data_IF_733792562066
#
_entry.id   IF_733792562066
#
_cell.length_a   1.000
_cell.length_b   1.000
_cell.length_c   1.000
_cell.angle_alpha   90.00
_cell.angle_beta   90.00
_cell.angle_gamma   90.00
#
_symmetry.space_group_name_H-M   'P 1'
#
loop_
_entity.id
_entity.type
_entity.pdbx_description
1 polymer ?
#
# COMPACT_ATOMS: atom_id res chain seq x y z
N UNK A 1 27.00 -31.12 28.96
CA UNK A 1 25.52 -30.86 29.29
C UNK A 1 24.96 -31.98 28.84
N UNK A 2 25.01 -33.23 29.96
CA UNK A 2 23.98 -34.36 29.16
C UNK A 2 23.18 -34.77 29.78
N UNK A 3 21.85 -34.66 29.00
CA UNK A 3 20.71 -34.59 29.93
C UNK A 3 19.47 -34.98 29.16
N UNK A 4 19.18 -34.00 28.35
CA UNK A 4 17.84 -33.77 27.45
C UNK A 4 17.84 -34.65 25.77
N UNK A 5 18.05 -35.88 25.84
CA UNK A 5 18.33 -36.80 24.61
C UNK A 5 16.93 -37.69 24.72
N UNK A 6 16.71 -37.91 23.14
CA UNK A 6 15.51 -39.04 23.27
C UNK A 6 15.77 -40.27 23.54
N UNK A 7 17.34 -40.45 24.25
CA UNK A 7 17.61 -41.88 24.95
C UNK A 7 17.60 -41.71 26.48
N UNK A 8 17.56 -40.11 26.87
CA UNK A 8 16.83 -40.36 28.35
C UNK A 8 15.45 -39.50 28.59
N UNK A 9 14.80 -39.58 27.31
CA UNK A 9 13.08 -39.17 27.69
C UNK A 9 12.00 -40.33 27.69
N UNK A 10 11.81 -40.43 29.03
CA UNK A 10 11.06 -41.65 29.25
C UNK A 10 9.41 -41.59 28.28
N UNK A 11 9.20 -42.40 27.25
CA UNK A 11 8.45 -42.69 26.95
C UNK A 11 7.21 -42.98 27.47
N UNK A 12 6.02 -42.76 27.55
CA UNK A 12 4.65 -43.63 28.08
C UNK A 12 3.70 -43.61 27.19
N UNK A 13 2.33 -43.69 27.28
CA UNK A 13 1.09 -43.52 26.47
C UNK A 13 0.41 -41.66 26.48
N UNK A 14 0.99 -41.31 27.36
CA UNK A 14 0.95 -39.69 27.31
C UNK A 14 1.65 -38.90 26.70
N UNK A 15 2.55 -39.37 26.46
CA UNK A 15 4.06 -38.78 25.48
C UNK A 15 3.99 -39.21 24.39
N UNK A 16 4.32 -40.15 24.22
CA UNK A 16 4.53 -41.30 22.71
C UNK A 16 3.97 -40.13 21.30
N UNK A 17 2.96 -39.80 21.22
CA UNK A 17 2.35 -39.24 19.94
C UNK A 17 3.55 -38.16 19.58
N UNK A 18 3.65 -37.43 21.18
CA UNK A 18 4.65 -36.16 21.03
C UNK A 18 6.38 -36.61 20.44
N UNK A 19 6.54 -37.51 21.31
CA UNK A 19 7.99 -38.31 20.84
C UNK A 19 8.08 -38.85 20.05
N UNK A 20 6.97 -39.23 18.99
CA UNK A 20 7.56 -39.98 17.70
C UNK A 20 6.87 -38.71 16.73
N UNK A 21 6.43 -37.56 16.60
CA UNK A 21 6.90 -36.41 16.16
C UNK A 21 7.32 -36.05 16.13
N UNK A 22 8.67 -35.55 17.46
CA UNK A 22 10.21 -35.08 17.57
C UNK A 22 10.89 -35.99 16.94
N UNK A 23 11.10 -37.03 17.26
CA UNK A 23 11.68 -37.89 16.70
C UNK A 23 11.76 -37.82 14.79
N UNK A 24 10.68 -38.06 14.48
CA UNK A 24 10.75 -38.21 12.93
C UNK A 24 10.92 -36.74 12.32
N UNK A 25 10.57 -35.67 13.19
CA UNK A 25 11.25 -33.76 12.87
C UNK A 25 12.90 -34.31 12.93
N UNK A 26 13.32 -34.71 13.82
CA UNK A 26 14.80 -34.78 14.02
C UNK A 26 15.41 -35.54 13.23
N UNK A 27 14.86 -36.66 12.60
CA UNK A 27 15.41 -37.63 11.66
C UNK A 27 15.16 -36.75 9.86
N UNK A 28 14.61 -35.47 9.84
CA UNK A 28 14.22 -34.87 8.58
C UNK A 28 12.98 -35.96 7.77
N UNK A 29 12.27 -36.46 8.21
CA UNK A 29 11.30 -38.09 7.47
C UNK A 29 10.15 -36.90 7.50
N UNK A 30 9.38 -36.81 6.37
CA UNK A 30 8.18 -36.17 6.45
C UNK A 30 7.68 -35.09 7.03
N UNK A 31 8.35 -34.04 7.09
CA UNK A 31 7.83 -32.53 7.88
C UNK A 31 6.98 -32.19 7.58
N UNK A 32 6.30 -32.12 8.54
CA UNK A 32 4.87 -31.01 8.47
C UNK A 32 5.17 -29.62 7.79
N UNK A 33 4.25 -29.38 6.94
CA UNK A 33 4.44 -28.29 5.35
C UNK A 33 4.09 -26.90 6.48
N UNK A 34 3.61 -27.18 7.74
CA UNK A 34 3.10 -26.05 8.15
C UNK A 34 3.84 -26.22 9.96
N UNK A 35 3.87 -25.47 10.87
CA UNK A 35 4.66 -25.12 12.45
C UNK A 35 3.22 -26.41 13.04
N UNK A 36 4.19 -26.98 13.97
CA UNK A 36 3.43 -27.99 15.19
C UNK A 36 3.69 -27.41 16.06
N UNK A 37 2.29 -27.53 17.30
CA UNK A 37 2.73 -27.07 18.62
C UNK A 37 2.56 -28.36 19.48
N UNK A 38 3.81 -28.30 20.49
CA UNK A 38 3.85 -29.61 21.31
C UNK A 38 3.09 -28.44 22.34
N UNK A 39 1.65 -29.03 22.89
CA UNK A 39 0.78 -28.25 24.49
C UNK A 39 0.86 -29.27 25.11
N UNK A 40 1.33 -28.72 26.24
CA UNK A 40 1.15 -29.22 27.65
C UNK A 40 1.01 -28.69 28.75
N UNK A 41 0.95 -29.00 30.11
CA UNK A 41 1.35 -28.24 31.36
C UNK A 41 2.77 -28.17 31.84
N UNK A 42 3.16 -27.41 32.74
CA UNK A 42 4.46 -27.38 33.16
C UNK A 42 4.91 -28.64 33.45
N UNK A 43 6.24 -29.30 33.10
CA UNK A 43 7.02 -30.53 33.55
C UNK A 43 6.53 -31.69 33.21
N UNK A 44 5.86 -31.55 31.67
CA UNK A 44 5.27 -32.65 31.07
C UNK A 44 6.67 -33.07 30.03
N UNK A 45 7.58 -32.45 29.82
CA UNK A 45 8.52 -32.60 29.16
C UNK A 45 8.65 -31.95 27.98
N UNK A 46 7.99 -30.97 27.43
CA UNK A 46 8.24 -30.25 26.17
C UNK A 46 9.62 -29.57 25.80
N UNK A 47 10.03 -28.99 26.86
CA UNK A 47 11.46 -28.56 26.85
C UNK A 47 12.51 -29.77 26.47
N UNK A 48 12.39 -30.87 27.12
CA UNK A 48 12.91 -32.03 26.70
C UNK A 48 12.96 -32.35 25.67
N UNK A 49 11.70 -32.35 24.66
CA UNK A 49 11.58 -33.31 23.86
C UNK A 49 12.45 -32.08 22.55
N UNK A 50 12.32 -30.46 23.07
CA UNK A 50 13.26 -29.41 22.23
C UNK A 50 14.62 -29.94 21.92
N UNK A 51 14.90 -30.10 23.40
CA UNK A 51 16.56 -30.04 23.81
C UNK A 51 16.97 -31.58 23.19
N UNK A 52 15.78 -32.62 22.62
CA UNK A 52 16.82 -33.72 22.07
C UNK A 52 16.40 -33.64 20.91
N UNK A 53 15.52 -32.98 20.30
CA UNK A 53 15.70 -32.67 18.67
C UNK A 53 17.19 -31.86 18.37
N UNK A 54 17.43 -30.87 19.16
CA UNK A 54 18.49 -30.07 19.06
C UNK A 54 20.05 -30.73 19.25
N UNK A 55 20.11 -31.75 20.43
CA UNK A 55 21.24 -32.60 20.70
C UNK A 55 20.96 -33.72 19.81
N UNK A 56 19.96 -34.43 19.21
CA UNK A 56 20.22 -35.14 18.24
C UNK A 56 20.91 -34.81 16.82
N UNK A 57 20.60 -33.60 16.38
CA UNK A 57 21.10 -33.25 15.11
C UNK A 57 22.75 -32.38 15.20
N UNK A 58 23.03 -32.60 16.64
CA UNK A 58 24.75 -32.66 17.31
C UNK A 58 25.21 -33.29 17.40
N UNK A 59 24.74 -34.62 18.11
CA UNK A 59 25.26 -36.08 17.46
C UNK A 59 25.44 -36.42 16.31
N UNK A 60 24.43 -36.59 15.62
CA UNK A 60 24.66 -36.83 13.95
C UNK A 60 25.39 -36.01 13.23
N UNK A 61 25.96 -34.72 13.33
CA UNK A 61 26.44 -33.54 12.79
C UNK A 61 25.71 -33.52 11.75
N UNK A 62 24.41 -33.63 11.33
CA UNK A 62 23.29 -33.17 10.72
C UNK A 62 23.84 -31.70 10.12
N UNK A 63 23.79 -31.37 8.66
CA UNK A 63 23.84 -30.46 8.16
C UNK A 63 23.23 -29.11 7.95
N UNK A 64 22.38 -29.15 9.60
CA UNK A 64 21.43 -27.80 9.52
C UNK A 64 21.53 -27.04 10.81
N UNK A 65 21.13 -26.06 10.21
CA UNK A 65 21.19 -24.52 11.08
C UNK A 65 20.11 -24.70 11.82
N UNK A 66 19.92 -24.85 13.35
CA UNK A 66 18.65 -24.71 14.45
C UNK A 66 19.19 -23.73 15.39
N UNK A 67 17.69 -23.04 15.75
CA UNK A 67 17.61 -21.52 16.32
C UNK A 67 16.18 -22.41 17.35
N UNK A 68 17.42 -22.63 18.57
CA UNK A 68 15.79 -22.88 19.73
C UNK A 68 16.07 -21.42 20.51
N UNK A 69 14.77 -21.05 20.41
CA UNK A 69 14.41 -19.73 21.47
C UNK A 69 13.47 -20.04 22.91
N UNK A 70 13.57 -18.79 23.72
CA UNK A 70 12.59 -18.67 24.90
C UNK A 70 12.66 -17.07 24.95
N UNK A 71 11.59 -16.45 25.62
CA UNK A 71 11.35 -15.28 26.33
C UNK A 71 12.23 -14.46 26.32
N UNK A 72 12.87 -15.29 27.36
CA UNK A 72 14.21 -14.80 27.96
C UNK A 72 15.41 -14.83 26.97
N UNK A 73 15.39 -16.03 25.92
CA UNK A 73 17.32 -15.49 25.36
C UNK A 73 16.26 -15.73 23.68
N UNK A 74 15.70 -14.59 23.29
CA UNK A 74 15.67 -13.77 21.79
C UNK A 74 16.91 -12.83 21.22
N UNK A 75 18.08 -13.90 20.69
CA UNK A 75 18.81 -13.00 20.26
C UNK A 75 17.95 -11.98 18.95
N UNK A 76 18.87 -10.10 19.32
CA UNK A 76 18.48 -10.18 18.22
C UNK A 76 19.12 -9.98 16.87
N UNK A 77 20.03 -10.97 16.74
CA UNK A 77 19.79 -11.21 15.31
C UNK A 77 19.14 -12.25 14.77
N UNK A 78 18.33 -13.24 15.82
CA UNK A 78 17.44 -13.96 15.16
C UNK A 78 16.15 -13.35 14.86
N UNK A 79 15.83 -12.34 15.69
CA UNK A 79 14.61 -11.15 15.93
C UNK A 79 14.47 -10.55 13.57
N UNK A 80 15.77 -10.05 13.43
CA UNK A 80 16.25 -9.26 12.13
C UNK A 80 16.00 -10.55 11.00
N UNK A 81 15.40 -11.48 11.58
CA UNK A 81 14.99 -12.72 10.47
C UNK A 81 13.65 -12.21 9.82
N UNK A 82 13.15 -11.94 10.76
CA UNK A 82 11.48 -11.33 10.09
C UNK A 82 11.61 -10.03 9.05
N UNK A 83 12.59 -9.14 9.71
CA UNK A 83 12.86 -8.07 8.31
C UNK A 83 13.99 -8.30 7.14
N UNK A 84 14.66 -8.97 7.69
CA UNK A 84 16.18 -10.10 6.89
C UNK A 84 16.34 -11.41 6.87
N UNK A 85 15.11 -12.03 5.77
CA UNK A 85 15.06 -13.27 5.70
C UNK A 85 16.43 -13.89 4.97
N UNK A 86 17.60 -13.96 4.86
CA UNK A 86 18.84 -13.47 4.01
C UNK A 86 19.60 -15.13 4.67
N UNK A 87 19.58 -15.13 5.89
CA UNK A 87 20.28 -16.01 6.60
C UNK A 87 19.97 -17.48 6.22
N UNK A 88 18.05 -17.11 6.73
CA UNK A 88 17.27 -18.59 5.94
C UNK A 88 17.45 -18.78 4.54
N UNK A 89 17.40 -17.82 3.56
CA UNK A 89 17.10 -18.14 2.29
C UNK A 89 18.12 -19.05 1.57
N UNK A 90 19.18 -19.12 1.92
CA UNK A 90 20.59 -19.84 1.31
C UNK A 90 20.68 -20.94 1.73
N UNK A 91 20.41 -22.31 1.04
CA UNK A 91 21.11 -24.00 0.82
C UNK A 91 21.05 -24.84 2.16
N UNK A 92 20.79 -23.71 3.35
CA UNK A 92 20.69 -25.20 4.14
C UNK A 92 19.55 -25.55 4.97
N UNK A 93 19.27 -26.40 5.26
CA UNK A 93 18.01 -27.16 5.94
C UNK A 93 18.05 -25.81 7.40
N UNK A 94 16.90 -25.28 7.74
CA UNK A 94 16.74 -24.28 9.13
C UNK A 94 15.55 -25.22 9.65
N UNK A 95 15.83 -24.99 10.91
CA UNK A 95 14.99 -25.07 11.79
C UNK A 95 14.87 -24.10 13.63
N UNK A 96 13.58 -23.75 13.61
CA UNK A 96 13.22 -22.71 14.42
C UNK A 96 12.38 -23.61 15.32
N UNK A 97 13.04 -23.89 17.16
CA UNK A 97 12.26 -24.13 18.09
C UNK A 97 12.14 -22.74 18.83
N UNK A 98 10.89 -23.00 19.39
CA UNK A 98 10.16 -22.15 19.88
C UNK A 98 9.75 -22.52 21.42
N UNK A 99 10.92 -22.21 22.68
CA UNK A 99 9.70 -22.89 23.96
C UNK A 99 9.40 -21.52 24.69
N UNK A 100 7.91 -22.20 25.36
CA UNK A 100 7.23 -21.33 26.49
C UNK A 100 6.45 -19.99 25.25
N UNK A 101 5.48 -20.75 24.22
CA UNK A 101 5.08 -19.35 23.38
C UNK A 101 4.14 -18.13 24.40
N UNK A 102 3.49 -18.70 25.48
CA UNK A 102 2.92 -17.58 26.14
C UNK A 102 4.23 -16.94 27.21
N UNK A 103 5.53 -16.78 27.07
CA UNK A 103 6.27 -15.51 27.73
C UNK A 103 6.69 -14.62 26.83
N UNK A 104 6.18 -14.59 25.50
CA UNK A 104 6.72 -13.81 24.38
C UNK A 104 5.73 -12.29 24.22
N UNK A 105 5.40 -11.88 25.53
CA UNK A 105 4.43 -10.73 25.18
C UNK A 105 4.84 -9.85 25.06
N UNK A 106 6.23 -9.54 25.32
CA UNK A 106 6.93 -8.17 25.22
C UNK A 106 7.39 -8.11 23.56
N UNK A 107 7.39 -9.26 23.00
CA UNK A 107 8.30 -9.93 21.55
C UNK A 107 7.34 -10.26 20.42
N UNK A 108 6.19 -9.92 20.79
CA UNK A 108 5.10 -11.00 19.97
C UNK A 108 5.09 -10.56 18.56
N UNK A 109 5.31 -9.38 18.06
CA UNK A 109 5.17 -9.17 16.84
C UNK A 109 6.64 -9.32 16.15
N UNK A 110 8.03 -9.88 16.95
CA UNK A 110 8.87 -10.29 16.34
C UNK A 110 9.01 -11.44 16.27
N UNK A 111 8.61 -12.51 16.71
CA UNK A 111 8.10 -13.75 17.28
C UNK A 111 7.17 -13.80 15.59
N UNK A 112 6.24 -12.97 15.44
CA UNK A 112 5.22 -13.41 14.39
C UNK A 112 6.00 -13.36 13.47
N UNK A 113 7.04 -12.57 12.98
CA UNK A 113 7.84 -11.99 12.19
C UNK A 113 8.63 -13.21 11.84
N UNK A 114 8.99 -13.81 12.65
CA UNK A 114 10.56 -14.57 12.78
C UNK A 114 10.04 -16.04 12.05
N UNK A 115 8.82 -16.30 12.92
CA UNK A 115 7.47 -17.66 12.44
C UNK A 115 7.78 -17.60 11.05
N UNK A 116 6.86 -16.28 10.65
CA UNK A 116 6.61 -16.53 8.98
C UNK A 116 7.59 -16.30 8.49
N UNK A 117 8.29 -15.70 8.90
CA UNK A 117 9.87 -15.85 7.68
C UNK A 117 9.95 -17.21 7.55
N UNK A 118 10.54 -18.21 8.50
CA UNK A 118 10.84 -19.36 8.41
C UNK A 118 10.10 -20.35 7.54
N UNK A 119 8.73 -19.77 7.88
CA UNK A 119 7.55 -20.82 7.14
C UNK A 119 7.90 -20.40 5.57
N UNK A 120 7.49 -19.07 5.33
CA UNK A 120 7.50 -18.57 3.82
C UNK A 120 8.38 -18.99 2.91
N UNK A 121 9.80 -19.57 4.03
CA UNK A 121 10.91 -19.96 3.19
C UNK A 121 11.16 -21.86 2.90
N UNK A 122 9.68 -22.02 3.77
CA UNK A 122 9.72 -23.37 3.79
C UNK A 122 10.75 -24.32 4.54
N UNK A 123 10.88 -23.56 6.08
CA UNK A 123 12.09 -24.00 7.05
C UNK A 123 10.98 -24.62 8.14
N UNK A 124 11.12 -25.57 8.69
CA UNK A 124 10.34 -26.16 9.78
C UNK A 124 10.35 -25.20 11.04
N UNK A 125 9.15 -25.63 11.72
CA UNK A 125 8.96 -24.24 12.83
C UNK A 125 8.34 -25.76 14.08
N UNK A 126 9.08 -25.44 15.23
CA UNK A 126 8.45 -26.42 16.08
C UNK A 126 8.16 -25.20 17.12
N UNK A 127 6.79 -25.20 18.52
CA UNK A 127 6.34 -24.35 19.02
C UNK A 127 6.16 -25.38 20.37
N UNK A 128 7.08 -25.14 21.72
CA UNK A 128 6.23 -25.42 23.06
C UNK A 128 5.50 -24.65 23.73
N UNK A 129 4.04 -24.75 24.19
CA UNK A 129 3.25 -24.06 25.08
C UNK A 129 2.53 -24.49 25.70
N UNK A 130 2.10 -24.03 26.87
CA UNK A 130 1.22 -24.61 28.01
C UNK A 130 -0.06 -24.51 27.72
N UNK A 131 -0.32 -22.98 27.22
CA UNK A 131 -1.47 -22.56 26.83
C UNK A 131 -1.81 -22.70 25.56
N UNK A 132 -3.22 -23.44 24.97
CA UNK A 132 -3.80 -23.61 23.67
C UNK A 132 -3.27 -21.91 22.87
N UNK A 133 -2.83 -21.90 21.51
CA UNK A 133 -2.55 -20.91 20.85
C UNK A 133 -3.58 -20.07 20.45
N UNK A 134 -4.75 -20.49 20.78
CA UNK A 134 -6.11 -19.11 20.08
C UNK A 134 -6.68 -18.69 21.42
N UNK A 135 -6.20 -19.08 22.65
CA UNK A 135 -6.49 -18.40 23.89
C UNK A 135 -5.07 -17.69 24.23
N UNK A 136 -4.26 -17.27 23.67
CA UNK A 136 -3.33 -16.66 24.38
C UNK A 136 -3.44 -15.15 23.43
N UNK A 137 -3.95 -14.01 24.34
CA UNK A 137 -4.29 -12.84 24.07
C UNK A 137 -3.39 -11.65 23.36
N UNK A 138 -2.14 -11.46 23.25
CA UNK A 138 -1.88 -10.93 22.85
C UNK A 138 -1.07 -11.55 21.28
N UNK A 139 -1.55 -12.75 21.05
CA UNK A 139 -0.77 -13.59 19.41
C UNK A 139 -2.21 -12.22 18.28
N UNK A 140 -1.81 -12.13 17.20
CA UNK A 140 -2.69 -11.85 16.36
C UNK A 140 -3.41 -12.65 16.16
N UNK A 141 -5.02 -12.60 15.02
CA UNK A 141 -5.61 -13.27 15.08
C UNK A 141 -5.00 -14.04 13.80
N UNK A 142 -4.30 -13.76 12.68
CA UNK A 142 -3.44 -14.78 11.86
C UNK A 142 -2.73 -15.86 12.48
N UNK A 143 -1.74 -15.60 12.80
CA UNK A 143 -1.09 -15.56 13.93
C UNK A 143 -1.78 -16.99 14.72
N UNK A 144 -2.66 -16.81 15.38
CA UNK A 144 -3.09 -18.16 15.92
C UNK A 144 -4.36 -19.13 14.61
N UNK A 145 -4.32 -18.76 13.90
CA UNK A 145 -5.22 -19.33 13.26
C UNK A 145 -3.90 -20.16 12.61
N UNK A 146 -2.72 -19.60 12.21
CA UNK A 146 -1.83 -20.51 11.96
C UNK A 146 -1.26 -21.18 12.30
N UNK A 147 -1.03 -21.42 13.59
CA UNK A 147 -0.79 -22.17 14.85
C UNK A 147 -1.45 -23.33 14.67
N UNK A 148 -2.83 -23.09 14.71
CA UNK A 148 -3.91 -23.75 15.00
C UNK A 148 -4.47 -24.44 13.71
N UNK A 149 -4.45 -24.06 12.48
CA UNK A 149 -4.28 -24.83 11.17
C UNK A 149 -2.94 -25.66 11.11
N UNK A 150 -1.92 -25.75 11.36
CA UNK A 150 -0.84 -26.48 11.97
C UNK A 150 -1.12 -27.55 12.99
N UNK A 151 -0.13 -28.25 13.01
CA UNK A 151 -0.39 -29.12 14.17
C UNK A 151 -0.69 -29.26 15.51
N UNK A 152 -1.41 -29.90 16.34
CA UNK A 152 -1.13 -29.52 17.65
C UNK A 152 -1.26 -30.92 18.20
N UNK A 153 0.06 -31.22 18.91
CA UNK A 153 -0.28 -32.16 19.68
C UNK A 153 0.22 -31.97 21.13
N UNK A 154 -1.20 -33.01 21.86
CA UNK A 154 -0.78 -32.57 23.22
C UNK A 154 0.25 -33.97 24.32
N UNK A 155 0.55 -33.22 25.21
CA UNK A 155 1.75 -33.94 26.55
C UNK A 155 0.80 -33.63 27.76
N UNK A 156 0.64 -34.91 28.23
CA UNK A 156 0.65 -35.31 29.40
C UNK A 156 0.96 -35.63 30.67
N UNK A 157 1.00 -35.42 31.62
CA UNK A 157 2.00 -35.71 32.64
C UNK A 157 1.46 -37.57 33.47
N UNK A 158 2.77 -38.37 33.48
CA UNK A 158 2.88 -39.76 33.74
C UNK A 158 1.48 -40.19 35.34
N UNK A 159 0.79 -40.45 35.07
CA UNK A 159 -0.17 -41.32 35.42
C UNK A 159 -1.90 -40.33 35.38
N UNK A 160 -1.73 -39.62 34.74
CA UNK A 160 -3.42 -38.83 34.39
C UNK A 160 -4.06 -39.60 33.04
N UNK A 161 -3.81 -40.76 32.58
CA UNK A 161 -4.13 -41.10 31.75
C UNK A 161 -6.12 -40.77 30.95
N UNK A 162 -6.45 -40.74 32.19
CA UNK A 162 -8.00 -40.59 32.21
C UNK A 162 -8.15 -38.61 31.63
N UNK A 163 -7.17 -37.81 31.71
CA UNK A 163 -7.16 -36.69 31.18
C UNK A 163 -6.79 -36.30 29.58
N UNK A 164 -5.88 -37.73 29.50
CA UNK A 164 -5.75 -37.87 27.55
C UNK A 164 -7.20 -37.77 26.76
N UNK A 165 -8.01 -38.36 27.65
CA UNK A 165 -9.41 -37.94 26.73
C UNK A 165 -10.02 -36.57 26.95
N UNK A 166 -10.02 -36.23 28.49
CA UNK A 166 -10.81 -34.64 28.29
C UNK A 166 -9.69 -33.92 27.88
N UNK A 167 -8.24 -33.85 27.58
CA UNK A 167 -7.38 -33.24 27.01
C UNK A 167 -7.86 -32.94 25.39
N UNK A 168 -8.03 -34.29 24.85
CA UNK A 168 -8.71 -34.52 24.05
C UNK A 168 -9.72 -33.74 23.18
N UNK A 169 -10.64 -33.96 23.93
CA UNK A 169 -12.30 -33.18 24.64
C UNK A 169 -12.24 -31.63 24.59
N UNK A 170 -11.09 -31.59 25.39
CA UNK A 170 -11.33 -30.34 25.67
C UNK A 170 -10.26 -29.15 24.69
N UNK A 171 -9.57 -30.09 24.03
CA UNK A 171 -8.55 -29.48 22.70
C UNK A 171 -9.43 -28.94 21.04
N UNK A 172 -10.35 -30.51 21.63
CA UNK A 172 -11.20 -30.33 20.73
C UNK A 172 -12.67 -29.21 20.22
N UNK A 173 -13.44 -29.24 21.95
CA UNK A 173 -13.92 -27.89 22.10
C UNK A 173 -13.52 -26.62 22.18
N UNK A 174 -11.93 -26.53 22.59
CA UNK A 174 -11.19 -25.51 22.47
C UNK A 174 -10.82 -24.95 20.98
N UNK A 175 -10.90 -25.84 20.02
CA UNK A 175 -10.42 -25.86 18.75
C UNK A 175 -12.07 -25.42 18.32
N UNK A 176 -13.14 -25.94 18.95
CA UNK A 176 -14.40 -25.46 17.87
C UNK A 176 -14.73 -23.92 18.55
N UNK A 177 -14.38 -23.67 19.72
CA UNK A 177 -14.89 -22.37 20.34
C UNK A 177 -13.77 -21.37 19.66
N UNK A 178 -12.43 -21.78 19.46
CA UNK A 178 -11.58 -21.22 18.47
C UNK A 178 -12.19 -20.40 17.21
N UNK A 179 -12.32 -21.92 16.58
CA UNK A 179 -12.94 -21.51 15.37
C UNK A 179 -13.98 -20.45 15.16
N UNK A 180 -15.39 -21.00 16.25
CA UNK A 180 -16.57 -19.67 16.18
C UNK A 180 -16.09 -18.25 16.42
N UNK A 181 -15.38 -18.09 17.37
CA UNK A 181 -14.70 -17.02 18.00
C UNK A 181 -13.89 -16.36 16.59
N UNK A 182 -13.30 -16.84 15.95
CA UNK A 182 -12.54 -16.61 14.31
C UNK A 182 -13.06 -16.44 13.23
N UNK A 183 -14.32 -16.68 13.29
CA UNK A 183 -15.41 -16.86 12.45
C UNK A 183 -15.98 -15.14 12.71
N UNK A 184 -16.47 -15.50 14.01
CA UNK A 184 -17.23 -13.87 14.69
C UNK A 184 -16.37 -12.98 14.73
N UNK A 185 -15.34 -12.76 14.41
CA UNK A 185 -14.05 -11.61 13.75
C UNK A 185 -14.02 -11.50 12.57
N UNK A 186 -14.20 -12.36 11.97
CA UNK A 186 -14.27 -12.13 10.36
C UNK A 186 -15.37 -11.89 9.84
N UNK A 187 -16.16 -11.99 10.14
CA UNK A 187 -17.81 -11.64 10.17
C UNK A 187 -17.50 -10.18 10.49
N UNK A 188 -17.34 -9.64 11.62
CA UNK A 188 -17.30 -8.35 12.19
C UNK A 188 -16.42 -7.69 10.74
N UNK A 189 -15.07 -8.16 11.05
CA UNK A 189 -14.64 -7.22 10.00
C UNK A 189 -14.96 -7.08 8.61
N UNK A 190 -15.73 -8.48 8.16
CA UNK A 190 -15.67 -7.93 6.37
C UNK A 190 -16.99 -7.19 6.81
N UNK A 191 -18.01 -7.49 7.49
CA UNK A 191 -19.16 -5.97 7.77
C UNK A 191 -18.85 -4.73 7.55
N UNK A 192 -17.27 -4.46 8.43
CA UNK A 192 -16.59 -3.25 8.48
C UNK A 192 -15.97 -2.78 7.10
N UNK A 193 -15.43 -3.40 5.81
CA UNK A 193 -14.84 -3.24 5.44
C UNK A 193 -16.28 -3.13 4.29
N UNK A 194 -17.33 -4.00 3.85
CA UNK A 194 -18.45 -3.00 3.36
C UNK A 194 -19.08 -1.95 3.84
N UNK A 195 -18.83 -2.06 4.76
CA UNK A 195 -19.77 -0.11 5.51
C UNK A 195 -18.84 0.76 4.60
N UNK A 196 -16.78 0.48 5.18
CA UNK A 196 -16.28 1.51 4.01
C UNK A 196 -16.06 1.55 2.47
N UNK A 197 -16.36 0.60 2.01
CA UNK A 197 -16.52 0.21 0.35
C UNK A 197 -18.31 0.69 0.19
N UNK A 198 -18.89 0.70 0.96
CA UNK A 198 -20.66 1.60 0.33
C UNK A 198 -20.18 3.09 0.81
N UNK A 199 -19.56 3.40 1.86
CA UNK A 199 -19.15 4.94 1.91
C UNK A 199 -18.27 5.34 0.59
N UNK A 200 -17.27 4.54 0.86
CA UNK A 200 -16.20 5.33 -0.73
C UNK A 200 -17.07 5.49 -2.19
N UNK A 201 -18.12 3.94 -2.50
CA UNK A 201 -18.85 4.25 -3.46
C UNK A 201 -19.81 5.01 -3.55
N UNK A 202 -20.12 5.76 -2.81
CA UNK A 202 -20.91 7.33 -2.50
C UNK A 202 -20.90 8.32 -2.45
N UNK A 203 -19.61 8.78 -2.10
CA UNK A 203 -18.53 9.75 -2.20
C UNK A 203 -17.80 9.75 -3.57
N UNK A 204 -16.94 8.50 -4.36
CA UNK A 204 -17.17 8.81 -5.60
C UNK A 204 -18.42 8.87 -6.85
N UNK A 205 -19.66 8.67 -6.37
CA UNK A 205 -20.54 8.75 -7.18
C UNK A 205 -20.65 10.23 -6.88
N UNK A 206 -20.43 11.10 -5.73
CA UNK A 206 -20.56 12.52 -5.25
C UNK A 206 -19.71 13.53 -6.23
N UNK A 207 -18.86 12.77 -6.28
CA UNK A 207 -17.13 13.75 -6.47
C UNK A 207 -17.41 13.85 -8.62
N UNK A 208 -18.15 11.79 -9.02
CA UNK A 208 -18.50 12.54 -10.41
C UNK A 208 -19.57 12.89 -10.99
N UNK A 209 -20.98 13.12 -10.36
CA UNK A 209 -21.92 14.30 -10.61
C UNK A 209 -21.32 15.74 -10.33
N UNK A 210 -20.34 16.27 -9.79
CA UNK A 210 -19.83 17.23 -9.56
C UNK A 210 -18.86 17.74 -10.71
N UNK A 211 -17.95 16.66 -11.14
CA UNK A 211 -16.93 16.79 -12.39
C UNK A 211 -18.01 17.07 -13.42
N UNK A 212 -19.06 16.19 -13.58
CA UNK A 212 -19.86 16.86 -14.65
C UNK A 212 -20.57 18.03 -15.12
N UNK A 213 -20.81 18.40 -13.51
CA UNK A 213 -21.80 19.62 -13.89
C UNK A 213 -20.36 20.77 -13.95
N UNK A 214 -19.25 20.63 -13.31
CA UNK A 214 -17.88 21.87 -13.74
C UNK A 214 -17.86 21.36 -15.13
N UNK A 215 -17.71 20.38 -16.29
CA UNK A 215 -17.34 19.97 -17.31
C UNK A 215 -18.33 20.71 -18.29
N UNK A 216 -20.05 20.93 -17.76
CA UNK A 216 -21.10 21.69 -18.37
C UNK A 216 -21.15 22.53 -18.66
N UNK A 217 -20.82 22.73 -17.37
CA UNK A 217 -20.37 24.64 -16.82
C UNK A 217 -19.56 25.32 -17.91
N UNK A 218 -18.37 24.86 -18.30
CA UNK A 218 -16.90 25.34 -18.85
C UNK A 218 -17.23 24.96 -20.19
N UNK A 219 -17.98 23.67 -21.12
CA UNK A 219 -18.72 23.73 -22.05
C UNK A 219 -19.22 24.93 -22.63
N UNK A 220 -20.44 25.29 -21.76
CA UNK A 220 -20.99 26.49 -22.19
C UNK A 220 -20.80 27.91 -21.97
N UNK A 221 -19.62 28.20 -21.21
CA UNK A 221 -18.76 29.53 -21.28
C UNK A 221 -17.86 29.34 -22.23
N UNK A 222 -16.91 28.67 -22.90
CA UNK A 222 -16.75 28.46 -23.86
C UNK A 222 -17.27 28.42 -25.85
N UNK A 223 -18.76 27.70 -25.27
CA UNK A 223 -19.38 28.35 -26.93
C UNK A 223 -19.80 29.48 -26.52
N UNK A 224 -20.37 30.28 -25.46
CA UNK A 224 -20.50 31.71 -25.40
C UNK A 224 -19.66 32.38 -25.40
N UNK A 225 -18.59 32.20 -25.04
CA UNK A 225 -16.95 32.73 -25.43
C UNK A 225 -16.58 33.14 -26.98
N UNK A 226 -17.02 31.87 -27.79
CA UNK A 226 -16.52 31.73 -28.94
C UNK A 226 -17.86 32.67 -29.82
N UNK A 227 -18.83 32.65 -29.65
CA UNK A 227 -19.97 33.53 -29.89
C UNK A 227 -19.69 35.02 -30.15
N UNK A 228 -19.23 35.71 -28.71
CA UNK A 228 -18.89 36.86 -28.76
C UNK A 228 -17.64 36.73 -29.39
N UNK A 229 -16.63 36.36 -29.78
CA UNK A 229 -15.41 36.30 -30.72
C UNK A 229 -15.46 36.74 -32.13
N UNK A 230 -16.86 35.64 -32.31
CA UNK A 230 -17.65 35.40 -33.57
C UNK A 230 -18.22 36.72 -34.17
N UNK A 231 -18.56 37.50 -32.97
CA UNK A 231 -19.92 38.35 -33.42
C UNK A 231 -18.63 40.13 -33.62
N UNK A 232 -17.60 39.59 -32.32
CA UNK A 232 -16.79 41.06 -32.49
C UNK A 232 -15.97 40.73 -33.94
N UNK A 233 -15.54 39.75 -34.77
CA UNK A 233 -15.01 39.37 -35.80
C UNK A 233 -15.93 40.30 -37.01
N UNK A 234 -17.14 39.76 -36.73
CA UNK A 234 -17.86 40.47 -38.05
C UNK A 234 -18.26 41.72 -37.83
N UNK A 235 -18.30 42.27 -36.76
CA UNK A 235 -18.07 43.92 -36.22
C UNK A 235 -16.98 44.31 -36.84
N UNK A 236 -15.70 43.77 -36.63
CA UNK A 236 -14.72 44.66 -37.29
C UNK A 236 -14.55 44.50 -38.82
N UNK A 237 -15.09 43.26 -39.51
CA UNK A 237 -15.12 43.07 -40.98
C UNK A 237 -16.45 44.08 -41.42
N UNK A 238 -17.26 44.66 -40.63
CA UNK A 238 -18.18 45.37 -41.22
C UNK A 238 -17.82 47.19 -41.06
N UNK A 239 -17.02 47.40 -39.91
CA UNK A 239 -16.43 48.61 -39.98
C UNK A 239 -15.32 48.70 -41.38
N UNK A 240 -14.53 48.26 -41.05
CA UNK A 240 -13.20 47.83 -42.61
C UNK A 240 -14.30 47.64 -43.83
N UNK A 241 -14.97 47.37 -44.27
CA UNK A 241 -15.64 47.63 -45.23
C UNK A 241 -16.50 48.58 -45.75
N UNK A 242 -16.92 49.47 -44.09
CA UNK A 242 -17.39 50.93 -43.94
C UNK A 242 -16.18 51.77 -44.81
N UNK A 243 -15.18 51.63 -44.02
CA UNK A 243 -14.05 52.59 -44.28
C UNK A 243 -13.42 52.45 -45.40
N UNK A 244 -13.55 51.24 -46.40
CA UNK A 244 -12.99 51.16 -47.39
C UNK A 244 -13.81 51.58 -48.27
N UNK A 245 -15.26 51.82 -48.02
CA UNK A 245 -16.23 52.80 -48.70
C UNK A 245 -15.94 53.73 -49.14
N UNK A 246 -16.20 54.44 -47.48
CA UNK A 246 -15.87 55.86 -47.82
C UNK A 246 -14.28 56.40 -48.13
N UNK A 247 -13.43 55.58 -48.46
CA UNK A 247 -12.33 56.15 -48.55
C UNK A 247 -12.23 56.15 -49.96
N UNK A 248 -13.17 54.87 -50.85
CA UNK A 248 -13.34 55.22 -52.33
C UNK A 248 -14.01 56.32 -52.93
N UNK A 249 -15.36 56.80 -51.68
CA UNK A 249 -16.34 58.22 -51.72
C UNK A 249 -15.22 59.27 -52.22
N UNK A 250 -14.09 59.28 -51.03
CA UNK A 250 -13.27 60.60 -50.94
C UNK A 250 -12.31 60.68 -52.08
N UNK A 251 -12.00 59.66 -52.50
CA UNK A 251 -11.09 59.25 -54.10
C UNK A 251 -11.68 59.71 -55.19
N UNK A 252 -12.87 59.46 -55.19
CA UNK A 252 -13.66 60.04 -56.54
C UNK A 252 -14.18 61.16 -56.16
N UNK A 253 -14.72 62.19 -54.96
CA UNK A 253 -14.63 63.06 -54.88
C UNK A 253 -13.26 63.96 -55.11
N UNK A 254 -12.17 63.48 -54.42
CA UNK A 254 -11.26 64.23 -54.37
C UNK A 254 -10.96 64.65 -56.28
N UNK A 255 -10.80 63.47 -57.01
CA UNK A 255 -10.82 63.00 -58.55
C UNK A 255 -11.83 63.75 -59.58
N UNK A 256 -12.89 64.78 -59.30
CA UNK A 256 -13.77 65.43 -59.47
C UNK A 256 -13.61 66.61 -59.49
N UNK A 257 -12.76 67.26 -58.25
CA UNK A 257 -12.82 68.49 -58.04
C UNK A 257 -11.89 69.48 -58.69
N UNK A 258 -12.67 69.96 -59.83
CA UNK A 258 -12.12 71.36 -60.64
C UNK A 258 -12.45 72.51 -59.60
N UNK A 259 -10.89 73.14 -59.63
CA UNK A 259 -11.26 74.50 -58.52
C UNK A 259 -12.10 75.78 -58.40
N UNK A 260 -13.34 75.11 -57.50
CA UNK A 260 -14.05 75.90 -57.40
C UNK A 260 -14.92 76.06 -55.92
N UNK A 261 -15.20 77.38 -55.73
CA UNK A 261 -15.49 77.37 -54.30
C UNK A 261 -17.10 76.51 -54.29
N UNK A 262 -17.15 75.49 -53.88
CA UNK A 262 -18.60 74.29 -54.60
C UNK A 262 -18.78 73.59 -53.37
N UNK A 263 -20.25 73.19 -53.18
CA UNK A 263 -20.65 72.31 -52.65
C UNK A 263 -19.86 70.26 -51.91
N UNK A 264 -18.99 70.35 -52.51
CA UNK A 264 -17.87 69.39 -52.75
C UNK A 264 -17.34 69.45 -51.79
N UNK A 265 -16.88 70.91 -51.04
CA UNK A 265 -15.91 71.08 -49.54
C UNK A 265 -16.44 70.20 -48.30
N UNK A 266 -18.01 70.71 -48.55
CA UNK A 266 -18.25 70.40 -47.18
C UNK A 266 -18.71 68.86 -47.31
N UNK A 267 -19.33 68.52 -48.53
CA UNK A 267 -19.53 66.76 -48.76
C UNK A 267 -18.26 65.81 -48.36
N UNK A 268 -16.78 66.74 -48.69
CA UNK A 268 -15.59 66.18 -48.51
C UNK A 268 -15.30 66.32 -46.49
N UNK A 269 -15.88 67.19 -46.28
CA UNK A 269 -15.34 67.44 -45.08
C UNK A 269 -16.95 66.74 -44.00
N UNK A 270 -17.19 66.72 -44.33
CA UNK A 270 -18.59 65.32 -43.91
C UNK A 270 -17.77 63.80 -43.80
N UNK A 271 -17.77 63.54 -45.00
CA UNK A 271 -17.14 62.25 -45.29
C UNK A 271 -15.71 61.76 -44.46
N UNK A 272 -15.18 62.89 -44.42
CA UNK A 272 -13.35 63.18 -43.57
C UNK A 272 -14.14 62.64 -42.03
N UNK A 273 -14.92 63.50 -41.46
CA UNK A 273 -15.56 63.47 -40.51
C UNK A 273 -16.01 61.91 -40.05
N UNK A 274 -16.85 61.41 -41.09
CA UNK A 274 -17.58 60.26 -41.09
C UNK A 274 -16.23 59.27 -40.99
N UNK A 275 -15.32 59.42 -41.52
CA UNK A 275 -13.78 58.47 -41.62
C UNK A 275 -13.38 57.99 -40.46
N UNK A 276 -13.06 59.66 -39.75
CA UNK A 276 -12.50 59.29 -38.54
C UNK A 276 -13.23 58.66 -37.19
N UNK A 277 -14.88 58.94 -37.78
CA UNK A 277 -15.41 58.04 -36.83
C UNK A 277 -15.60 56.60 -36.49
N UNK A 278 -14.96 56.24 -38.12
CA UNK A 278 -15.41 55.16 -38.17
C UNK A 278 -13.81 54.03 -37.79
N UNK A 279 -12.79 55.10 -38.38
CA UNK A 279 -11.18 54.59 -37.77
C UNK A 279 -11.48 54.81 -36.13
N UNK A 280 -11.88 55.35 -35.32
CA UNK A 280 -11.86 55.15 -34.09
C UNK A 280 -13.07 53.96 -33.22
N UNK A 281 -13.72 54.05 -34.34
CA UNK A 281 -14.33 52.46 -33.92
C UNK A 281 -14.01 51.46 -33.93
N UNK A 282 -13.28 51.44 -35.10
CA UNK A 282 -12.57 50.05 -35.36
C UNK A 282 -11.08 49.77 -34.49
N UNK A 283 -10.45 50.97 -33.86
CA UNK A 283 -9.87 51.00 -32.88
C UNK A 283 -10.25 50.19 -31.60
N UNK A 284 -10.84 50.48 -31.51
CA UNK A 284 -11.90 50.50 -30.36
C UNK A 284 -12.61 49.13 -30.62
N UNK A 285 -13.04 48.21 -31.38
CA UNK A 285 -13.44 47.15 -31.84
C UNK A 285 -12.16 46.46 -31.66
N UNK A 286 -10.98 46.79 -32.34
CA UNK A 286 -9.62 46.02 -32.15
C UNK A 286 -9.14 46.02 -30.68
N UNK A 287 -8.89 47.06 -29.94
CA UNK A 287 -8.91 46.48 -28.50
C UNK A 287 -9.57 45.88 -27.62
N UNK A 288 -10.53 45.50 -27.84
CA UNK A 288 -12.16 45.04 -27.16
C UNK A 288 -11.89 43.33 -27.78
N UNK A 289 -11.47 43.24 -28.62
CA UNK A 289 -11.41 41.86 -29.34
C UNK A 289 -9.57 41.06 -28.48
N UNK A 290 -9.16 42.47 -28.24
CA UNK A 290 -7.63 41.91 -27.72
C UNK A 290 -7.75 41.32 -26.52
N UNK A 291 -8.76 42.07 -25.75
CA UNK A 291 -9.29 41.49 -24.18
C UNK A 291 -9.89 40.28 -24.35
N UNK A 292 -10.71 40.38 -25.38
CA UNK A 292 -11.90 38.91 -24.92
C UNK A 292 -11.10 37.81 -25.38
N UNK A 293 -9.52 37.87 -26.11
CA UNK A 293 -8.77 36.50 -26.67
C UNK A 293 -7.81 36.89 -25.55
N UNK A 294 -7.67 38.03 -24.80
CA UNK A 294 -7.36 37.83 -23.56
C UNK A 294 -7.59 36.97 -22.24
N UNK A 295 -8.73 37.02 -22.33
CA UNK A 295 -9.71 36.18 -20.96
C UNK A 295 -9.73 34.74 -21.48
N UNK A 296 -10.24 34.51 -23.06
CA UNK A 296 -10.43 33.34 -23.34
C UNK A 296 -9.21 32.46 -22.89
N UNK A 297 -7.61 33.31 -23.14
CA UNK A 297 -6.83 32.17 -23.06
C UNK A 297 -6.48 32.26 -21.80
N UNK A 298 -6.69 33.27 -20.30
CA UNK A 298 -6.58 33.48 -19.30
C UNK A 298 -7.77 32.19 -18.60
N UNK A 299 -8.80 31.93 -19.17
CA UNK A 299 -9.78 30.89 -18.79
C UNK A 299 -9.20 29.17 -19.01
N UNK A 300 -8.50 29.20 -20.47
CA UNK A 300 -8.02 28.44 -20.71
C UNK A 300 -6.81 27.49 -20.28
N UNK A 301 -5.99 28.57 -20.00
CA UNK A 301 -4.80 28.30 -18.56
C UNK A 301 -5.14 27.90 -17.35
N UNK A 302 -6.28 28.28 -16.77
CA UNK A 302 -6.40 27.77 -15.44
C UNK A 302 -6.92 26.57 -15.53
N UNK A 303 -7.45 25.80 -16.53
CA UNK A 303 -7.80 24.47 -16.76
C UNK A 303 -6.89 23.72 -16.91
N UNK A 304 -5.46 23.88 -17.59
CA UNK A 304 -4.76 23.11 -17.58
C UNK A 304 -3.57 22.85 -16.48
N UNK A 305 -4.20 24.07 -15.02
CA UNK A 305 -3.56 23.93 -13.82
C UNK A 305 -4.53 23.12 -12.84
N UNK A 306 -5.71 22.66 -13.17
CA UNK A 306 -6.72 22.50 -12.49
C UNK A 306 -7.10 20.86 -12.60
N UNK A 307 -6.79 20.48 -14.19
CA UNK A 307 -6.57 19.11 -14.60
C UNK A 307 -5.08 18.28 -14.35
N UNK A 308 -4.06 19.62 -13.81
CA UNK A 308 -3.26 18.44 -13.25
C UNK A 308 -3.53 18.22 -12.33
N UNK A 309 -4.17 17.26 -11.63
CA UNK A 309 -4.44 16.63 -10.02
C UNK A 309 -3.18 17.02 -9.82
N UNK A 310 -2.67 17.81 -8.36
CA UNK A 310 -1.51 18.15 -8.12
C UNK A 310 -0.47 16.76 -8.29
N UNK A 311 0.91 17.37 -8.54
CA UNK A 311 1.34 16.07 -8.46
C UNK A 311 1.30 15.26 -6.78
N UNK A 312 0.79 14.21 -7.37
CA UNK A 312 0.82 13.51 -5.96
C UNK A 312 1.92 13.76 -5.35
N UNK A 313 1.57 14.31 -3.95
CA UNK A 313 2.45 14.54 -3.00
C UNK A 313 3.59 13.48 -3.06
N UNK A 314 4.52 13.39 -3.33
CA UNK A 314 5.06 11.80 -2.71
C UNK A 314 5.15 12.22 -1.23
N UNK A 315 4.27 11.04 -0.42
CA UNK A 315 4.37 11.24 0.86
C UNK A 315 5.42 11.46 1.33
N UNK A 316 4.87 12.57 2.55
CA UNK A 316 6.43 13.53 3.37
C UNK A 316 7.00 12.08 4.03
N UNK A 317 7.97 11.56 3.30
CA UNK A 317 8.81 10.87 3.95
C UNK A 317 9.55 11.72 5.32
N UNK A 318 8.67 11.32 6.47
CA UNK A 318 8.95 12.32 7.39
C UNK A 318 11.08 12.48 7.96
N UNK A 319 11.67 13.44 7.77
CA UNK A 319 13.15 13.52 8.20
C UNK A 319 13.66 12.36 8.89
N UNK A 320 13.09 11.42 9.58
CA UNK A 320 13.73 10.17 10.36
C UNK A 320 13.95 9.03 9.23
N UNK A 321 13.18 8.78 7.91
CA UNK A 321 13.27 7.99 6.84
C UNK A 321 14.18 8.55 6.00
N UNK A 322 14.52 10.06 5.57
CA UNK A 322 15.78 10.44 4.71
C UNK A 322 17.46 10.61 5.64
N UNK A 323 17.28 10.19 6.43
CA UNK A 323 18.46 9.87 7.32
C UNK A 323 19.13 8.58 7.36
N UNK A 324 18.12 7.91 6.64
CA UNK A 324 18.23 5.67 6.63
C UNK A 324 18.18 5.62 4.85
N UNK A 325 17.95 6.33 4.22
CA UNK A 325 17.85 6.07 2.38
C UNK A 325 19.26 6.68 2.32
N UNK A 326 19.82 7.89 3.07
CA UNK A 326 20.89 8.18 2.25
C UNK A 326 21.96 7.33 2.41
N UNK A 327 22.23 6.08 3.08
CA UNK A 327 23.38 5.13 3.27
C UNK A 327 22.97 4.07 2.16
N UNK A 328 21.68 4.09 1.93
CA UNK A 328 21.66 2.62 1.08
C UNK A 328 22.38 2.55 -0.74
N UNK A 329 23.24 3.51 -0.95
CA UNK A 329 23.33 3.48 -2.34
C UNK A 329 24.74 4.27 -2.43
N UNK A 330 25.64 4.15 -1.75
CA UNK A 330 27.40 4.12 -2.68
C UNK A 330 27.39 3.37 -3.44
N UNK A 331 27.81 3.23 -4.18
CA UNK A 331 28.54 3.12 -5.70
C UNK A 331 29.75 1.89 -5.09
N UNK A 332 29.76 1.08 -5.88
CA UNK A 332 30.87 0.07 -5.65
C UNK A 332 32.37 0.93 -5.95
N UNK A 333 33.00 1.31 -5.29
CA UNK A 333 34.69 2.04 -5.20
C UNK A 333 34.80 1.07 -5.82
N UNK A 334 35.52 1.65 -7.45
CA UNK A 334 36.27 1.30 -8.65
C UNK A 334 37.39 0.17 -7.67
N UNK A 335 37.84 -1.12 -7.85
CA UNK A 335 38.91 -1.74 -7.78
C UNK A 335 39.95 -0.73 -8.83
N UNK A 336 40.60 -0.48 -8.06
CA UNK A 336 42.06 -0.04 -8.37
C UNK A 336 42.67 -0.98 -8.54
N UNK A 337 43.44 -1.05 -9.42
CA UNK A 337 44.74 -2.15 -10.11
C UNK A 337 45.83 -1.77 -10.34
N UNK A 338 46.87 -2.03 -9.43
CA UNK A 338 48.23 -1.75 -9.71
C UNK A 338 48.73 -0.56 -9.48
N UNK A 339 49.97 -0.36 -8.20
CA UNK A 339 51.63 -0.48 -8.20
C UNK A 339 52.03 -0.73 -6.92
#
# INVERSE_FOLDING_TARGET
>A
MNGMTFASFRVDANNKAAFDLCRRFAALDNLPEGPFTLLGDKETGKSHLLWAVVNHFRENQTPVSVALISAGDFPQKVRNIATNPAPIQKGRPAILLVDQLEQFRDAAGDLEGVVRAFLDNGKAVVIASRVHPSVIPFLSGRFKSMLVGGGIVGLTAPGNAASAGEIAAAASSAELDAARAALKASEGELLGLRGRHAAAVKELDTARAASENTAAELRRLHTEGMARMEAQRRRIEGLDAALSGLMGELDILLGNADGGDDPASEAYDRLAAEKWKAEAALEEALREKGRLQAELASALSRDASADMGGPVKPLEVSDALKSVLGRAFADPEPRGGGA
#
